data_IF_754798918640
#
_entry.id   IF_754798918640
#
_cell.length_a   1.000
_cell.length_b   1.000
_cell.length_c   1.000
_cell.angle_alpha   90.00
_cell.angle_beta   90.00
_cell.angle_gamma   90.00
#
_symmetry.space_group_name_H-M   'P 1'
#
loop_
_entity.id
_entity.type
_entity.pdbx_description
1 polymer ?
#
# COMPACT_ATOMS: atom_id res chain seq x y z
N UNK A 1 5.32 24.49 49.13
CA UNK A 1 5.15 24.90 48.21
C UNK A 1 4.55 26.94 48.24
N UNK A 2 4.85 27.71 47.55
CA UNK A 2 4.38 28.77 47.60
C UNK A 2 3.04 28.83 46.56
N UNK A 3 2.22 29.11 47.03
CA UNK A 3 0.76 29.53 46.66
C UNK A 3 1.49 30.16 45.14
N UNK A 4 0.58 29.36 43.48
CA UNK A 4 1.09 29.46 41.85
C UNK A 4 0.33 31.20 42.28
N UNK A 5 0.91 32.48 42.08
CA UNK A 5 0.70 33.36 41.09
C UNK A 5 -0.78 33.40 40.19
N UNK A 6 -1.65 34.06 40.59
CA UNK A 6 -2.88 34.05 39.37
C UNK A 6 -2.54 34.91 38.39
N UNK A 7 -2.90 34.53 37.36
CA UNK A 7 -2.31 34.89 35.87
C UNK A 7 -3.61 36.38 36.14
N UNK A 8 -2.27 36.78 35.26
CA UNK A 8 -2.89 38.48 34.69
C UNK A 8 -4.56 38.30 34.40
N UNK A 9 -5.65 39.19 34.37
CA UNK A 9 -6.86 38.83 33.74
C UNK A 9 -7.23 40.31 34.17
N UNK A 10 -8.40 40.78 33.58
CA UNK A 10 -9.26 42.14 33.84
C UNK A 10 -10.00 42.28 35.09
N UNK A 11 -9.72 43.45 35.82
CA UNK A 11 -10.54 43.64 37.13
C UNK A 11 -12.12 42.48 37.16
N UNK A 12 -12.33 42.10 38.13
CA UNK A 12 -13.32 41.53 38.52
C UNK A 12 -14.43 41.95 38.01
N UNK A 13 -15.00 43.28 38.16
CA UNK A 13 -16.16 43.79 37.16
C UNK A 13 -16.18 44.03 35.77
N UNK A 14 -15.57 43.98 34.99
CA UNK A 14 -15.34 44.09 33.98
C UNK A 14 -15.16 42.65 33.22
N UNK A 15 -14.66 41.77 34.07
CA UNK A 15 -14.36 40.54 33.57
C UNK A 15 -15.97 39.82 33.39
N UNK A 16 -16.92 40.40 34.58
CA UNK A 16 -18.07 39.93 34.92
C UNK A 16 -18.87 40.70 33.51
N UNK A 17 -19.13 41.63 33.11
CA UNK A 17 -19.59 42.24 32.02
C UNK A 17 -19.15 41.79 30.72
N UNK A 18 -17.83 41.15 30.31
CA UNK A 18 -17.16 40.51 29.77
C UNK A 18 -18.23 39.35 29.64
N UNK A 19 -18.10 38.63 30.36
CA UNK A 19 -18.61 36.98 30.35
C UNK A 19 -20.13 36.70 30.32
N UNK A 20 -20.73 38.27 30.85
CA UNK A 20 -22.17 38.05 30.26
C UNK A 20 -22.76 38.61 28.94
N UNK A 21 -21.71 39.34 28.72
CA UNK A 21 -22.05 40.19 26.88
C UNK A 21 -21.30 38.65 26.24
N UNK A 22 -20.04 37.82 26.25
CA UNK A 22 -19.95 36.54 25.70
C UNK A 22 -20.91 35.55 25.99
N UNK A 23 -21.81 35.43 26.85
CA UNK A 23 -22.72 34.55 27.05
C UNK A 23 -21.90 32.80 27.63
N UNK A 24 -20.56 33.73 27.88
CA UNK A 24 -20.13 32.00 28.33
C UNK A 24 -18.57 32.80 29.21
N UNK A 25 -17.95 32.10 30.08
CA UNK A 25 -16.49 31.96 30.46
C UNK A 25 -15.68 32.39 29.41
N UNK A 26 -14.89 33.56 29.57
CA UNK A 26 -14.01 34.12 29.04
C UNK A 26 -12.55 33.29 29.12
N UNK A 27 -11.90 32.40 27.85
CA UNK A 27 -10.75 31.74 27.72
C UNK A 27 -9.70 32.11 27.60
N UNK A 28 -9.15 33.07 28.34
CA UNK A 28 -7.74 33.65 27.64
C UNK A 28 -6.55 32.94 26.29
N UNK A 29 -6.44 33.73 25.89
CA UNK A 29 -5.85 33.21 24.28
C UNK A 29 -4.39 33.12 25.09
N UNK A 30 -4.04 34.21 25.72
CA UNK A 30 -2.52 34.08 26.02
C UNK A 30 -2.02 32.81 26.92
N UNK A 31 -0.53 32.68 26.00
CA UNK A 31 -0.03 31.64 26.79
C UNK A 31 1.34 32.23 28.01
N UNK A 32 0.70 31.71 29.45
CA UNK A 32 1.25 32.27 30.52
C UNK A 32 2.75 31.23 30.71
N UNK A 33 3.43 31.42 31.28
CA UNK A 33 5.18 30.54 31.38
C UNK A 33 4.42 29.57 31.98
N UNK A 34 3.52 29.37 32.84
CA UNK A 34 3.07 28.21 33.42
C UNK A 34 2.40 27.13 32.68
N UNK A 35 1.84 27.49 31.78
CA UNK A 35 0.86 26.94 30.44
C UNK A 35 1.46 26.15 29.52
N UNK A 36 2.39 26.78 29.17
CA UNK A 36 3.27 26.30 28.22
C UNK A 36 4.57 25.53 28.89
N UNK A 37 5.11 24.87 27.88
CA UNK A 37 6.72 24.12 28.77
C UNK A 37 7.45 24.47 28.68
N UNK A 38 8.51 24.62 29.56
CA UNK A 38 9.55 24.99 29.79
C UNK A 38 10.60 25.32 28.94
N UNK A 39 11.28 26.06 28.70
CA UNK A 39 12.38 26.74 27.85
C UNK A 39 13.51 25.57 27.60
N UNK A 40 13.45 25.08 28.34
CA UNK A 40 14.54 24.14 28.90
C UNK A 40 13.93 22.66 28.99
N UNK A 41 14.23 22.18 28.22
CA UNK A 41 13.86 20.51 27.86
C UNK A 41 15.08 19.75 28.61
N UNK A 42 14.63 18.56 29.15
CA UNK A 42 15.77 17.56 29.58
C UNK A 42 16.38 16.87 27.99
N UNK A 43 17.76 16.19 28.15
CA UNK A 43 17.89 15.37 27.30
C UNK A 43 17.00 14.40 26.78
N UNK A 44 16.30 14.50 25.53
CA UNK A 44 15.70 13.30 25.52
C UNK A 44 16.17 11.61 25.22
N UNK A 45 15.70 10.65 25.83
CA UNK A 45 16.04 9.44 25.18
C UNK A 45 15.41 8.78 24.08
N UNK A 46 15.24 9.35 23.14
CA UNK A 46 14.69 8.73 21.81
C UNK A 46 14.48 7.24 21.41
N UNK A 47 13.89 6.48 21.27
CA UNK A 47 13.87 5.09 20.57
C UNK A 47 14.77 4.76 19.48
N UNK A 48 15.63 4.01 19.38
CA UNK A 48 16.04 3.86 18.07
C UNK A 48 14.56 3.06 16.88
N UNK A 49 15.45 3.11 15.27
CA UNK A 49 14.57 2.99 14.80
C UNK A 49 14.50 1.71 14.14
N UNK A 50 13.61 1.07 13.40
CA UNK A 50 14.07 -0.06 13.08
C UNK A 50 14.77 -0.71 12.26
N UNK A 51 15.47 0.10 11.14
CA UNK A 51 16.71 0.04 10.64
C UNK A 51 18.31 0.05 11.45
N UNK A 52 17.98 -0.26 13.09
CA UNK A 52 18.80 -0.27 14.24
C UNK A 52 19.23 -1.42 14.45
N UNK A 53 18.79 -2.47 13.69
CA UNK A 53 19.70 -4.05 13.54
C UNK A 53 20.71 -4.65 13.52
N UNK A 54 21.07 -4.82 14.31
CA UNK A 54 22.73 -5.38 14.53
C UNK A 54 22.91 -6.65 13.54
N UNK A 55 21.90 -7.59 13.27
CA UNK A 55 21.87 -8.23 12.30
C UNK A 55 20.77 -8.94 11.35
N UNK A 56 21.39 -9.31 10.04
CA UNK A 56 20.22 -9.12 9.06
C UNK A 56 19.84 -8.09 8.68
N UNK A 57 20.51 -7.00 8.62
CA UNK A 57 20.13 -5.68 8.31
C UNK A 57 21.27 -4.79 7.62
N UNK A 58 21.59 -5.55 5.80
CA UNK A 58 21.91 -4.96 4.96
C UNK A 58 21.32 -4.00 3.94
N UNK A 59 22.31 -3.22 3.66
CA UNK A 59 21.31 -1.35 2.86
C UNK A 59 20.71 -2.14 1.88
N UNK A 60 21.26 -3.13 1.27
CA UNK A 60 20.69 -3.44 -0.25
C UNK A 60 19.17 -3.90 -0.65
N UNK A 61 19.41 -4.26 0.93
CA UNK A 61 17.43 -5.58 0.86
C UNK A 61 16.12 -4.08 1.13
N UNK A 62 17.17 -2.91 1.76
CA UNK A 62 16.01 -1.95 2.12
C UNK A 62 15.92 -0.49 1.46
N UNK A 63 17.10 -0.52 1.09
CA UNK A 63 17.15 0.63 -0.46
C UNK A 63 15.81 0.97 -1.60
N UNK A 64 15.03 1.67 -0.95
CA UNK A 64 13.72 1.62 -2.33
C UNK A 64 14.36 2.62 -3.68
N UNK A 65 15.48 3.24 -3.56
CA UNK A 65 15.78 4.09 -4.38
C UNK A 65 16.63 3.14 -5.89
N UNK A 66 17.18 2.16 -5.06
CA UNK A 66 17.69 1.10 -6.31
C UNK A 66 16.28 0.16 -7.03
N UNK A 67 15.19 0.29 -6.28
CA UNK A 67 14.32 -0.76 -6.90
C UNK A 67 13.16 -0.09 -7.65
N UNK A 68 13.73 1.26 -8.40
CA UNK A 68 12.83 1.97 -9.02
C UNK A 68 13.23 1.52 -9.83
N UNK A 69 12.27 1.14 -10.88
CA UNK A 69 12.50 1.07 -12.37
C UNK A 69 12.43 1.86 -13.32
N UNK A 70 13.62 1.86 -14.02
CA UNK A 70 13.14 2.91 -15.53
C UNK A 70 11.62 3.15 -16.27
N UNK A 71 11.37 4.03 -16.36
CA UNK A 71 9.63 4.42 -17.47
C UNK A 71 9.94 3.82 -18.19
N UNK A 72 8.64 2.92 -18.81
CA UNK A 72 8.42 2.37 -19.49
C UNK A 72 7.21 3.14 -20.70
N UNK A 73 7.93 2.72 -22.08
CA UNK A 73 6.75 3.47 -23.05
C UNK A 73 5.99 2.25 -23.42
N UNK A 74 4.96 2.39 -23.17
CA UNK A 74 3.73 0.93 -23.33
C UNK A 74 3.93 1.01 -25.48
N UNK A 75 4.02 2.57 -25.91
CA UNK A 75 3.49 2.39 -27.40
C UNK A 75 4.64 1.58 -27.74
N UNK A 76 5.77 1.83 -27.47
CA UNK A 76 7.17 0.90 -28.33
C UNK A 76 7.27 0.03 -27.78
N UNK A 77 7.07 -0.85 -26.31
CA UNK A 77 6.42 -2.30 -25.78
C UNK A 77 5.92 -3.13 -27.04
N UNK A 78 4.66 -2.46 -27.28
CA UNK A 78 3.68 -2.94 -28.28
C UNK A 78 3.97 -3.24 -29.55
N UNK A 79 5.01 -2.30 -30.56
CA UNK A 79 5.58 -2.39 -31.28
C UNK A 79 6.35 -3.79 -31.36
N UNK A 80 7.29 -3.41 -30.56
CA UNK A 80 8.39 -4.67 -30.14
C UNK A 80 7.73 -6.13 -30.12
N UNK A 81 6.63 -6.12 -29.46
CA UNK A 81 5.92 -7.58 -29.17
C UNK A 81 5.91 -8.17 -30.55
N UNK A 82 5.11 -7.05 -31.23
CA UNK A 82 4.17 -7.00 -32.76
C UNK A 82 5.08 -7.30 -33.59
N UNK A 83 6.27 -6.62 -33.66
CA UNK A 83 7.53 -7.64 -34.54
C UNK A 83 8.32 -8.05 -34.39
N UNK A 84 8.27 -8.86 -32.94
CA UNK A 84 8.76 -10.38 -32.30
C UNK A 84 8.01 -11.55 -32.83
N UNK A 85 6.48 -11.04 -32.64
CA UNK A 85 5.79 -12.38 -33.55
C UNK A 85 5.61 -11.96 -34.94
N UNK A 86 6.18 -11.15 -35.47
CA UNK A 86 6.31 -11.17 -37.47
C UNK A 86 7.15 -11.72 -37.67
N UNK A 87 8.27 -11.51 -36.91
CA UNK A 87 9.63 -12.27 -37.12
C UNK A 87 9.28 -13.74 -37.00
N UNK A 88 8.55 -14.00 -35.21
CA UNK A 88 8.36 -15.59 -35.27
C UNK A 88 7.69 -16.40 -36.55
N UNK A 89 6.92 -15.61 -36.74
CA UNK A 89 6.20 -16.15 -38.46
C UNK A 89 6.59 -16.07 -39.72
N UNK A 90 7.82 -15.02 -39.31
CA UNK A 90 8.08 -15.35 -41.23
C UNK A 90 9.71 -16.75 -40.93
N UNK A 91 10.05 -16.88 -39.30
CA UNK A 91 10.89 -17.57 -39.32
C UNK A 91 9.85 -18.96 -39.45
N UNK A 92 9.32 -19.47 -39.10
CA UNK A 92 8.16 -20.32 -39.25
C UNK A 92 8.24 -20.52 -40.87
N UNK A 93 7.39 -19.96 -41.33
CA UNK A 93 7.19 -20.08 -42.83
C UNK A 93 8.74 -19.98 -43.63
N UNK A 94 9.82 -19.57 -43.33
CA UNK A 94 11.12 -20.23 -44.16
C UNK A 94 11.55 -21.29 -43.30
N UNK A 95 11.44 -22.02 -42.19
CA UNK A 95 11.38 -23.24 -41.68
C UNK A 95 10.78 -24.28 -42.76
N UNK A 96 9.50 -24.01 -42.78
CA UNK A 96 8.85 -24.81 -44.00
C UNK A 96 8.94 -24.52 -45.74
N UNK A 97 9.49 -23.49 -45.82
CA UNK A 97 10.31 -23.30 -47.56
C UNK A 97 11.12 -24.15 -47.65
N UNK A 98 12.02 -25.01 -46.78
CA UNK A 98 13.28 -25.58 -46.94
C UNK A 98 12.71 -27.32 -47.05
N UNK A 99 11.12 -27.60 -47.41
CA UNK A 99 11.24 -28.82 -47.61
C UNK A 99 9.93 -28.60 -48.42
N UNK A 100 9.96 -28.80 -49.73
CA UNK A 100 9.46 -29.59 -50.73
C UNK A 100 10.55 -31.01 -51.31
N UNK A 101 9.26 -32.09 -51.83
CA UNK A 101 8.16 -32.18 -52.42
C UNK A 101 7.71 -33.15 -51.97
N UNK A 102 6.34 -33.13 -51.35
CA UNK A 102 5.07 -34.28 -52.21
C UNK A 102 4.90 -35.70 -52.36
N UNK A 103 3.63 -35.97 -52.85
CA UNK A 103 2.89 -36.80 -51.41
C UNK A 103 2.32 -38.21 -52.14
N UNK A 104 1.66 -39.03 -51.48
CA UNK A 104 0.47 -40.27 -51.45
C UNK A 104 -0.43 -40.68 -50.03
N UNK A 105 -1.48 -40.37 -50.41
CA UNK A 105 -2.27 -41.32 -50.24
C UNK A 105 -3.02 -41.95 -48.80
N UNK A 106 -3.96 -41.78 -48.08
CA UNK A 106 -5.41 -42.29 -47.84
C UNK A 106 -5.17 -42.22 -46.67
N UNK A 107 -6.51 -41.96 -45.41
CA UNK A 107 -7.06 -42.11 -44.65
C UNK A 107 -8.35 -43.13 -44.77
N UNK A 108 -8.35 -43.40 -43.65
CA UNK A 108 -8.92 -43.16 -42.69
C UNK A 108 -8.70 -44.43 -41.23
N UNK A 109 -8.66 -44.08 -40.17
CA UNK A 109 -8.99 -43.88 -38.86
C UNK A 109 -9.46 -45.33 -38.03
N UNK A 110 -9.21 -46.31 -36.78
CA UNK A 110 -9.84 -45.71 -36.03
C UNK A 110 -8.97 -45.49 -34.58
N UNK A 111 -9.81 -44.72 -33.73
CA UNK A 111 -9.04 -44.26 -32.72
C UNK A 111 -9.07 -45.09 -31.16
N UNK A 112 -8.29 -45.11 -30.51
CA UNK A 112 -8.20 -45.70 -28.98
C UNK A 112 -6.85 -45.05 -28.18
N UNK A 113 -7.10 -43.73 -26.67
CA UNK A 113 -6.50 -43.50 -26.25
C UNK A 113 -4.96 -43.47 -25.65
N UNK A 114 -5.43 -42.30 -25.36
CA UNK A 114 -4.72 -41.60 -24.27
C UNK A 114 -5.68 -40.98 -23.05
N UNK A 115 -5.67 -41.77 -22.21
CA UNK A 115 -6.49 -41.02 -21.01
C UNK A 115 -5.77 -40.02 -19.82
N UNK A 116 -6.50 -39.09 -19.96
CA UNK A 116 -6.34 -38.03 -18.69
C UNK A 116 -7.66 -38.07 -17.19
N UNK A 117 -6.79 -39.12 -17.14
CA UNK A 117 -8.02 -39.53 -15.87
C UNK A 117 -6.92 -38.46 -14.86
N UNK A 118 -7.66 -37.18 -14.28
CA UNK A 118 -8.02 -36.84 -13.13
C UNK A 118 -8.84 -35.51 -12.60
N UNK A 119 -9.48 -35.37 -13.28
CA UNK A 119 -10.45 -34.35 -12.47
C UNK A 119 -10.99 -34.38 -11.52
N UNK A 120 -10.13 -33.95 -10.29
CA UNK A 120 -10.41 -33.60 -9.32
C UNK A 120 -11.61 -32.19 -9.23
N UNK A 121 -12.75 -32.36 -9.56
CA UNK A 121 -13.91 -32.47 -8.17
C UNK A 121 -13.53 -30.88 -7.55
N UNK A 122 -13.66 -29.93 -8.02
CA UNK A 122 -14.54 -29.10 -7.13
C UNK A 122 -15.84 -29.04 -6.61
N UNK A 123 -15.35 -30.07 -5.58
CA UNK A 123 -16.25 -29.79 -4.50
C UNK A 123 -17.16 -28.63 -3.69
N UNK A 124 -18.02 -28.84 -3.25
CA UNK A 124 -19.31 -27.94 -3.04
C UNK A 124 -19.45 -27.25 -1.82
N UNK A 125 -19.55 -25.98 -1.58
CA UNK A 125 -19.51 -25.52 -0.24
C UNK A 125 -18.81 -24.62 0.33
N UNK A 126 -19.01 -23.18 0.53
CA UNK A 126 -20.20 -22.53 0.67
C UNK A 126 -19.90 -21.25 -0.47
N UNK A 127 -21.51 -20.60 -0.61
CA UNK A 127 -21.80 -19.79 -1.76
C UNK A 127 -22.00 -18.60 -0.49
N UNK A 128 -20.53 -17.98 0.10
CA UNK A 128 -20.84 -17.18 1.32
C UNK A 128 -20.23 -15.56 0.41
N UNK A 129 -20.83 -14.77 -0.71
CA UNK A 129 -20.40 -13.69 -1.35
C UNK A 129 -20.09 -12.39 0.03
N UNK A 130 -18.81 -12.34 0.60
CA UNK A 130 -17.96 -11.12 1.54
C UNK A 130 -18.90 -10.55 0.92
N UNK A 131 -20.14 -9.79 1.48
CA UNK A 131 -20.51 -8.35 1.92
C UNK A 131 -19.24 -7.30 1.89
N UNK A 132 -18.98 -6.69 0.88
CA UNK A 132 -18.14 -5.28 1.09
C UNK A 132 -18.69 -4.94 2.77
N UNK A 133 -17.77 -4.09 3.55
CA UNK A 133 -18.88 -3.61 4.57
C UNK A 133 -19.23 -2.18 4.19
N UNK A 134 -20.31 -2.04 4.47
CA UNK A 134 -21.41 -0.64 4.44
C UNK A 134 -20.04 0.26 5.00
N UNK A 135 -20.05 1.65 3.77
CA UNK A 135 -18.71 2.43 4.16
C UNK A 135 -19.35 3.05 5.53
N UNK A 136 -18.24 2.98 6.67
CA UNK A 136 -18.60 3.93 8.04
C UNK A 136 -17.82 2.92 9.17
N UNK A 137 -17.65 1.36 8.91
CA UNK A 137 -17.43 0.43 9.68
C UNK A 137 -16.02 0.20 10.01
N UNK A 138 -14.91 1.24 11.02
CA UNK A 138 -13.90 0.99 10.71
C UNK A 138 -13.60 -0.32 12.03
N UNK A 139 -12.17 -0.63 11.08
CA UNK A 139 -11.42 -1.79 11.57
C UNK A 139 -11.01 -1.39 13.08
N UNK A 140 -10.94 -1.94 13.96
CA UNK A 140 -10.48 -1.98 15.73
C UNK A 140 -8.83 -2.26 15.61
N UNK A 141 -8.05 -1.69 15.83
CA UNK A 141 -6.78 -2.22 15.67
C UNK A 141 -5.78 -2.75 16.95
N UNK A 142 -7.00 -3.84 17.93
CA UNK A 142 -5.64 -4.64 18.80
C UNK A 142 -5.72 -5.91 18.32
N UNK A 143 -4.54 -6.05 18.27
CA UNK A 143 -3.85 -7.85 18.15
C UNK A 143 -4.20 -7.89 19.60
N UNK A 144 -3.86 -9.55 19.59
CA UNK A 144 -3.98 -10.20 20.41
C UNK A 144 -3.00 -10.10 21.21
N UNK A 145 -3.18 -10.02 22.15
CA UNK A 145 -2.65 -10.13 23.84
C UNK A 145 -1.41 -11.56 23.54
#
# INVERSE_FOLDING_TARGET
>A
MPPKAKHRDVAGLLSRVRNFLLGRTHKTAHRFADTISPSTQPPPTIPRGSTQSLFANYYYTRDPRNLVKPFVDVMQEHKKVLAAEAKAEEAAKKAQAKSGDAPKDGSPVPPVEFKDNDTEECDKGDSGTKKLPTPGKVHSWEGPH
#
